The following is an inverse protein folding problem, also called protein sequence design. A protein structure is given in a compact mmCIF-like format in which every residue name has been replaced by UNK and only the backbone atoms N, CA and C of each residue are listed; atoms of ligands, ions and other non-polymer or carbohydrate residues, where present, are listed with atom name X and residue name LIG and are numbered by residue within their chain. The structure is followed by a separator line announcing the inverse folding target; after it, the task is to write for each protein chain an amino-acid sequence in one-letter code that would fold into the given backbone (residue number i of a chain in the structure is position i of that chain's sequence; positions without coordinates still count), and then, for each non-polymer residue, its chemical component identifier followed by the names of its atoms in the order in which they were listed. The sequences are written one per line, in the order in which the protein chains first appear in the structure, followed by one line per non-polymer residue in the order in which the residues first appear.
data_IF_748630800177
#
_entry.id   IF_748630800177
#
_cell.length_a   1.000
_cell.length_b   1.000
_cell.length_c   1.000
_cell.angle_alpha   90.00
_cell.angle_beta   90.00
_cell.angle_gamma   90.00
#
_symmetry.space_group_name_H-M   'P 1'
#
loop_
_entity.id
_entity.type
_entity.pdbx_description
1 polymer ?
#
# COMPACT_ATOMS: atom_id res chain seq x y z
N UNK A 1 -28.87 -5.31 20.19
CA UNK A 1 -28.06 -5.77 19.30
C UNK A 1 -26.65 -5.61 19.63
N UNK A 2 -25.55 -6.11 20.04
CA UNK A 2 -24.78 -6.52 20.93
C UNK A 2 -23.44 -5.97 19.72
N UNK A 3 -22.74 -5.10 20.62
CA UNK A 3 -21.45 -4.59 20.25
C UNK A 3 -20.56 -5.84 20.85
N UNK A 4 -19.59 -6.48 19.79
CA UNK A 4 -18.89 -7.38 20.36
C UNK A 4 -17.74 -7.07 20.88
N UNK A 5 -17.18 -7.20 21.85
CA UNK A 5 -15.98 -6.09 22.56
C UNK A 5 -14.81 -7.28 23.17
N UNK A 6 -13.83 -7.52 22.00
CA UNK A 6 -12.96 -8.21 21.87
C UNK A 6 -11.41 -7.39 22.04
N UNK A 7 -11.26 -6.69 23.06
CA UNK A 7 -10.12 -6.20 23.18
C UNK A 7 -10.06 -6.46 25.00
N UNK A 8 -9.88 -7.45 25.78
CA UNK A 8 -9.77 -7.56 27.02
C UNK A 8 -8.26 -8.35 27.44
N UNK A 9 -7.26 -7.66 27.94
CA UNK A 9 -6.40 -8.95 29.00
C UNK A 9 -5.75 -10.21 28.60
N UNK A 10 -4.65 -9.96 28.00
CA UNK A 10 -3.72 -10.88 28.63
C UNK A 10 -2.50 -10.65 29.28
N UNK A 11 -2.21 -11.03 30.78
CA UNK A 11 -0.80 -10.43 31.23
C UNK A 11 -0.40 -11.33 30.89
N UNK A 12 1.47 -10.66 30.83
CA UNK A 12 2.36 -11.42 29.99
C UNK A 12 2.55 -12.65 31.52
N UNK A 13 3.12 -13.91 31.57
CA UNK A 13 3.72 -14.24 32.41
C UNK A 13 5.66 -14.04 31.60
N UNK A 14 6.35 -14.21 33.05
CA UNK A 14 7.95 -13.21 32.47
C UNK A 14 8.55 -14.94 31.68
N UNK A 15 8.71 -14.78 30.63
CA UNK A 15 9.70 -15.25 30.11
C UNK A 15 10.12 -15.23 28.37
N UNK A 16 11.09 -14.63 27.80
CA UNK A 16 11.34 -13.99 26.41
C UNK A 16 10.85 -12.77 26.41
N UNK A 17 12.06 -11.92 26.21
CA UNK A 17 12.26 -10.31 26.12
C UNK A 17 12.75 -10.68 24.62
N UNK A 18 11.97 -9.87 23.82
CA UNK A 18 12.68 -9.58 22.64
C UNK A 18 11.68 -9.66 21.18
N UNK A 19 10.77 -10.21 21.14
CA UNK A 19 9.59 -10.49 20.12
C UNK A 19 8.24 -9.53 20.65
N UNK A 20 7.95 -9.95 21.35
CA UNK A 20 6.23 -8.86 21.67
C UNK A 20 6.59 -7.52 21.40
N UNK A 21 7.45 -6.50 21.34
CA UNK A 21 7.64 -5.12 21.48
C UNK A 21 7.66 -4.56 20.30
N UNK A 22 7.86 -4.92 18.93
CA UNK A 22 7.96 -4.73 17.84
C UNK A 22 6.25 -4.27 17.62
N UNK A 23 5.34 -5.18 17.63
CA UNK A 23 4.03 -5.06 17.66
C UNK A 23 3.52 -4.17 18.57
N UNK A 24 3.75 -3.74 19.82
CA UNK A 24 3.53 -3.44 21.01
C UNK A 24 3.81 -1.62 20.53
N UNK A 25 5.00 -1.71 19.90
CA UNK A 25 5.71 -0.41 19.59
C UNK A 25 5.29 0.40 18.25
N UNK A 26 5.01 -0.39 17.15
CA UNK A 26 4.76 0.23 16.22
C UNK A 26 2.41 0.94 16.50
N UNK A 27 1.98 0.03 17.50
CA UNK A 27 0.85 0.51 18.07
C UNK A 27 1.16 1.91 19.03
N UNK A 28 2.42 1.93 19.53
CA UNK A 28 2.38 3.26 20.57
C UNK A 28 2.53 4.67 19.74
N UNK A 29 2.75 4.32 18.53
CA UNK A 29 2.66 5.39 18.08
C UNK A 29 1.45 6.56 17.16
N UNK A 30 0.96 7.77 17.89
CA UNK A 30 0.14 8.05 18.01
C UNK A 30 -0.29 9.37 16.76
N UNK A 31 -1.32 9.82 16.52
CA UNK A 31 -1.24 9.60 15.06
C UNK A 31 -0.76 9.88 13.99
N UNK A 32 -1.14 9.45 13.09
CA UNK A 32 -0.15 9.88 11.84
C UNK A 32 -0.30 11.46 11.49
N UNK A 33 0.97 12.13 11.19
CA UNK A 33 0.68 13.53 10.44
C UNK A 33 0.64 14.15 9.05
N UNK A 34 1.50 12.98 8.58
CA UNK A 34 1.30 13.40 6.94
C UNK A 34 2.24 11.72 6.37
N UNK A 35 1.62 11.37 5.60
CA UNK A 35 1.39 10.45 4.60
C UNK A 35 2.34 10.74 3.43
N UNK A 36 3.57 10.27 2.89
CA UNK A 36 4.10 10.82 1.38
C UNK A 36 4.00 9.21 0.68
N UNK A 37 3.41 8.93 -0.29
CA UNK A 37 3.87 7.37 -1.50
C UNK A 37 4.20 7.91 -2.76
N UNK A 38 5.11 7.69 -3.24
CA UNK A 38 5.67 7.46 -4.20
C UNK A 38 5.86 6.19 -5.16
N UNK A 39 5.68 6.39 -6.36
CA UNK A 39 5.75 5.21 -7.23
C UNK A 39 6.27 4.88 -8.62
N UNK A 40 7.29 4.68 -8.66
CA UNK A 40 8.06 4.82 -9.89
C UNK A 40 7.81 3.24 -10.28
N UNK A 41 7.82 3.37 -12.05
CA UNK A 41 8.05 2.25 -12.75
C UNK A 41 9.02 2.72 -13.91
N UNK A 42 9.97 1.94 -14.12
CA UNK A 42 11.11 2.10 -15.21
C UNK A 42 9.85 1.78 -16.89
N UNK A 43 9.92 2.59 -17.89
CA UNK A 43 9.21 2.49 -19.21
C UNK A 43 8.97 1.34 -20.25
N UNK A 44 10.28 0.44 -19.84
CA UNK A 44 10.62 -0.81 -20.25
C UNK A 44 9.79 -1.93 -19.52
N UNK A 45 10.06 -1.85 -18.68
CA UNK A 45 9.44 -3.50 -17.56
C UNK A 45 7.86 -3.97 -17.97
N UNK A 46 7.28 -3.06 -17.30
CA UNK A 46 6.13 -3.16 -17.27
C UNK A 46 5.02 -2.27 -18.25
N UNK A 47 5.42 -2.03 -19.52
CA UNK A 47 4.40 -1.55 -20.54
C UNK A 47 4.92 -2.18 -21.57
N UNK A 48 3.98 -3.25 -21.83
CA UNK A 48 3.95 -3.83 -22.53
C UNK A 48 3.07 -3.50 -23.49
N UNK A 49 3.62 -3.46 -24.78
CA UNK A 49 3.12 -2.61 -25.67
C UNK A 49 1.44 -3.23 -26.24
N UNK A 50 1.59 -4.17 -25.91
CA UNK A 50 -0.30 -4.72 -26.96
C UNK A 50 -1.33 -4.96 -25.16
N UNK A 51 -1.00 -4.68 -24.35
CA UNK A 51 -1.69 -5.37 -23.22
C UNK A 51 -3.07 -4.24 -23.27
N UNK A 52 -4.01 -4.59 -24.05
CA UNK A 52 -5.61 -4.53 -23.89
C UNK A 52 -5.81 -3.03 -22.65
N UNK A 53 -5.30 -2.20 -23.48
CA UNK A 53 -5.75 -1.17 -23.30
C UNK A 53 -6.12 -0.07 -24.35
N UNK A 54 -7.06 -0.74 -24.68
CA UNK A 54 -7.67 -0.48 -26.19
C UNK A 54 -9.31 -0.58 -25.96
N UNK A 55 -9.99 -0.69 -24.58
CA UNK A 55 -11.28 -0.41 -24.69
C UNK A 55 -11.67 0.42 -23.04
N UNK A 56 -11.56 1.23 -23.47
CA UNK A 56 -12.45 2.83 -22.91
C UNK A 56 -12.61 2.70 -20.94
N UNK A 57 -11.17 2.75 -20.70
CA UNK A 57 -11.00 3.27 -19.52
C UNK A 57 -9.79 3.64 -19.50
N UNK A 58 -9.34 4.50 -18.30
CA UNK A 58 -7.70 4.85 -17.69
C UNK A 58 -7.13 4.05 -17.42
N UNK A 59 -6.38 3.40 -18.04
CA UNK A 59 -5.76 1.86 -18.01
C UNK A 59 -3.80 2.56 -17.44
N UNK A 60 -3.93 3.68 -17.24
CA UNK A 60 -2.11 3.77 -17.54
C UNK A 60 -1.68 3.55 -16.03
N UNK A 61 -1.00 5.08 -15.10
CA UNK A 61 -0.43 4.84 -14.24
C UNK A 61 -1.81 4.21 -12.74
N UNK A 62 -3.11 4.15 -13.05
CA UNK A 62 -3.98 3.71 -12.34
C UNK A 62 -3.79 2.56 -11.53
N UNK A 63 -2.95 1.74 -11.72
CA UNK A 63 -2.78 0.20 -11.16
C UNK A 63 -1.21 0.54 -10.31
N UNK A 64 -0.62 1.54 -10.40
CA UNK A 64 0.05 1.98 -9.68
C UNK A 64 -0.15 3.14 -8.30
N UNK A 65 -1.38 3.54 -8.64
CA UNK A 65 -2.08 4.43 -7.73
C UNK A 65 -2.98 3.68 -7.01
N UNK A 66 -3.67 2.48 -7.80
CA UNK A 66 -4.64 1.96 -6.37
C UNK A 66 -3.56 1.37 -5.79
N UNK A 67 -2.15 0.52 -5.99
CA UNK A 67 -1.25 0.58 -4.56
C UNK A 67 -0.85 1.13 -3.63
N UNK A 68 -0.28 2.43 -4.29
CA UNK A 68 -0.18 3.29 -3.93
C UNK A 68 -1.38 3.79 -2.22
N UNK A 69 -2.66 4.06 -3.33
CA UNK A 69 -3.50 4.21 -2.48
C UNK A 69 -4.00 3.16 -0.92
N UNK A 70 -4.07 1.45 -1.65
CA UNK A 70 -4.49 0.63 -0.84
C UNK A 70 -3.02 0.79 0.05
N UNK A 71 -1.95 0.90 -0.19
CA UNK A 71 -0.83 1.39 1.29
C UNK A 71 -0.91 2.63 1.88
N UNK A 72 -1.36 3.33 1.47
CA UNK A 72 -1.54 4.94 2.14
C UNK A 72 -3.48 4.19 3.18
N UNK A 73 -4.60 3.66 2.37
CA UNK A 73 -5.28 3.57 3.62
C UNK A 73 -5.05 2.40 4.59
N UNK A 74 -4.19 0.89 4.53
CA UNK A 74 -3.43 0.04 5.30
C UNK A 74 -2.59 1.10 6.42
N UNK A 75 -1.82 2.09 6.30
CA UNK A 75 -1.34 3.09 7.24
C UNK A 75 -1.94 3.66 8.03
N UNK A 76 -3.51 3.77 7.62
CA UNK A 76 -4.03 5.42 8.31
C UNK A 76 -5.17 4.68 9.13
N UNK A 77 -5.63 3.21 8.53
CA UNK A 77 -6.59 2.39 8.91
C UNK A 77 -8.19 3.05 8.29
N UNK A 78 -7.60 3.61 7.27
CA UNK A 78 -8.95 4.86 6.56
C UNK A 78 -9.28 4.34 5.32
N UNK A 79 -10.91 4.44 5.08
CA UNK A 79 -12.01 3.91 4.46
C UNK A 79 -11.98 4.94 2.82
N UNK A 80 -12.23 5.68 2.66
CA UNK A 80 -11.97 6.69 2.06
C UNK A 80 -11.64 8.51 2.16
N UNK A 81 -11.01 8.69 0.97
CA UNK A 81 -10.48 10.04 1.67
C UNK A 81 -11.28 11.24 1.58
N UNK A 82 -11.92 11.69 2.85
CA UNK A 82 -12.50 13.25 2.72
C UNK A 82 -12.67 14.10 1.96
N UNK A 83 -11.96 14.41 1.29
CA UNK A 83 -11.03 15.09 0.14
C UNK A 83 -10.09 14.65 -0.66
N UNK A 84 -9.97 15.30 -1.86
CA UNK A 84 -8.77 15.07 -2.80
C UNK A 84 -8.49 16.77 -3.33
N UNK A 85 -7.40 17.36 -2.87
CA UNK A 85 -7.20 18.55 -2.62
C UNK A 85 -6.87 19.36 -3.52
N UNK A 86 -6.03 18.31 -4.49
CA UNK A 86 -5.65 18.36 -5.62
C UNK A 86 -5.18 17.08 -6.59
N UNK A 87 -5.42 17.24 -8.13
CA UNK A 87 -5.03 16.25 -8.34
C UNK A 87 -4.58 16.90 -9.91
N UNK A 88 -3.37 16.39 -10.53
CA UNK A 88 -2.40 16.65 -11.73
C UNK A 88 -2.05 15.79 -12.59
N UNK A 89 -2.11 15.60 -13.71
CA UNK A 89 -2.35 14.29 -14.90
C UNK A 89 -0.81 14.52 -15.63
N UNK A 90 0.06 14.15 -15.84
CA UNK A 90 0.64 13.68 -17.40
C UNK A 90 0.29 12.71 -17.94
N UNK A 91 -0.85 12.98 -18.95
CA UNK A 91 -1.44 11.76 -20.73
C UNK A 91 -0.01 11.46 -21.13
N UNK A 92 -0.19 10.34 -21.50
CA UNK A 92 0.76 9.26 -22.28
C UNK A 92 0.84 10.06 -23.37
N UNK A 93 2.12 9.69 -24.13
CA UNK A 93 2.28 10.27 -25.50
C UNK A 93 1.32 9.22 -26.19
N UNK A 94 1.07 8.43 -26.03
CA UNK A 94 0.64 7.59 -27.11
C UNK A 94 -1.52 7.26 -26.98
N UNK A 95 -1.84 7.54 -25.88
CA UNK A 95 -3.33 8.05 -25.91
C UNK A 95 -3.47 9.03 -24.72
N UNK A 96 -3.98 10.17 -24.96
CA UNK A 96 -4.22 11.51 -24.12
C UNK A 96 -5.46 11.09 -23.09
N UNK A 97 -6.01 9.96 -23.35
CA UNK A 97 -7.07 9.60 -22.02
C UNK A 97 -6.19 8.50 -21.11
N UNK A 98 -5.11 7.99 -21.04
CA UNK A 98 -4.53 7.11 -20.47
C UNK A 98 -2.96 8.49 -20.22
N UNK A 99 -3.04 8.00 -18.72
CA UNK A 99 -2.16 8.89 -17.45
C UNK A 99 -1.05 8.19 -17.25
N UNK A 100 0.16 8.70 -17.91
CA UNK A 100 1.58 8.39 -17.61
C UNK A 100 2.25 8.87 -16.32
N UNK A 101 1.38 9.91 -15.77
CA UNK A 101 2.12 10.09 -14.40
C UNK A 101 0.93 11.10 -13.56
N UNK A 102 0.81 11.03 -12.19
CA UNK A 102 -0.44 11.20 -11.13
C UNK A 102 0.13 11.82 -10.45
N UNK A 103 -0.12 13.21 -9.51
CA UNK A 103 0.70 13.48 -8.26
C UNK A 103 -1.21 13.71 -8.00
N UNK A 104 -1.28 13.43 -7.01
CA UNK A 104 -2.59 13.70 -5.82
C UNK A 104 -2.50 14.03 -4.49
N UNK A 105 -2.88 15.08 -3.96
CA UNK A 105 -3.19 15.29 -2.75
C UNK A 105 -4.58 15.32 -2.09
N UNK A 106 -4.49 13.80 -0.89
CA UNK A 106 -5.67 13.76 -0.12
C UNK A 106 -5.27 13.96 0.84
N UNK A 107 -6.69 13.59 2.02
CA UNK A 107 -7.21 14.23 3.19
C UNK A 107 -7.76 12.96 3.28
N UNK A 108 -7.34 12.03 4.40
CA UNK A 108 -7.95 10.93 4.94
C UNK A 108 -8.16 11.22 6.48
N UNK A 109 -9.62 10.78 6.95
CA UNK A 109 -9.61 10.81 8.74
C UNK A 109 -9.18 9.50 9.15
N UNK A 110 -8.27 9.26 9.82
CA UNK A 110 -7.97 8.40 11.00
C UNK A 110 -9.24 7.70 11.50
N UNK A 111 -9.28 6.48 12.49
CA UNK A 111 -10.11 6.13 13.38
C UNK A 111 -9.83 7.19 14.85
N UNK A 112 -9.57 8.15 14.75
CA UNK A 112 -9.32 8.55 16.22
C UNK A 112 -9.87 10.48 16.26
N UNK A 113 -10.31 10.89 14.57
CA UNK A 113 -10.83 11.59 14.17
C UNK A 113 -9.81 12.93 13.17
N UNK A 114 -8.76 12.06 13.41
CA UNK A 114 -7.49 13.26 12.81
C UNK A 114 -7.99 13.30 11.21
N UNK A 115 -7.34 14.56 10.67
CA UNK A 115 -7.06 15.02 9.26
C UNK A 115 -5.78 14.87 8.84
N UNK A 116 -5.75 13.28 7.95
CA UNK A 116 -4.10 13.29 7.33
C UNK A 116 -3.96 13.46 6.06
N UNK A 117 -2.78 14.55 5.94
CA UNK A 117 -2.31 15.02 4.65
C UNK A 117 -1.37 13.99 4.10
N UNK A 118 -2.41 13.12 2.97
CA UNK A 118 -1.67 12.38 1.64
C UNK A 118 -1.11 12.69 0.71
N UNK A 119 0.08 12.62 0.19
CA UNK A 119 0.26 12.80 -1.02
C UNK A 119 1.12 11.41 -1.78
N UNK A 120 0.30 11.40 -2.74
CA UNK A 120 0.81 10.27 -3.55
C UNK A 120 1.47 10.86 -4.90
N UNK A 121 2.40 9.99 -5.54
CA UNK A 121 3.16 10.43 -6.69
C UNK A 121 3.21 9.18 -7.45
N UNK A 122 2.66 9.08 -8.66
CA UNK A 122 2.95 7.87 -9.52
C UNK A 122 3.44 7.97 -11.29
N UNK A 123 4.31 7.27 -10.88
CA UNK A 123 4.83 8.03 -12.38
C UNK A 123 5.44 6.41 -13.32
N UNK A 124 4.70 6.32 -14.54
CA UNK A 124 5.00 4.78 -15.18
C UNK A 124 6.13 5.10 -16.51
N UNK A 125 5.85 6.49 -16.97
CA UNK A 125 6.86 6.42 -18.21
C UNK A 125 8.27 7.44 -18.10
N UNK A 126 8.51 6.58 -16.67
CA UNK A 126 10.03 7.55 -16.29
C UNK A 126 11.23 7.54 -17.81
N UNK A 127 11.87 8.16 -18.13
CA UNK A 127 12.65 7.81 -19.17
C UNK A 127 13.64 6.54 -18.43
N UNK A 128 14.78 6.28 -18.70
CA UNK A 128 16.13 5.63 -18.60
C UNK A 128 16.91 6.62 -18.12
N UNK A 129 17.93 6.32 -16.89
CA UNK A 129 18.96 7.18 -16.47
C UNK A 129 20.22 7.52 -17.82
N UNK A 130 19.99 8.35 -18.00
CA UNK A 130 21.26 8.71 -18.92
C UNK A 130 20.39 8.39 -20.64
N UNK A 131 19.66 7.56 -20.66
CA UNK A 131 18.84 6.73 -21.92
C UNK A 131 19.07 5.33 -21.87
N UNK A 132 19.91 5.18 -20.90
CA UNK A 132 20.99 3.63 -21.40
C UNK A 132 20.70 2.44 -20.04
N UNK A 133 20.55 3.25 -18.64
CA UNK A 133 20.16 2.68 -17.75
C UNK A 133 18.49 2.77 -17.32
N UNK A 134 18.65 1.44 -16.83
CA UNK A 134 17.00 1.26 -16.53
C UNK A 134 17.25 1.73 -14.73
N UNK A 135 16.06 2.28 -14.42
CA UNK A 135 16.14 3.03 -13.07
C UNK A 135 15.75 1.91 -12.22
N UNK A 136 16.51 0.87 -11.37
CA UNK A 136 15.98 0.08 -11.12
C UNK A 136 15.98 0.06 -9.38
N UNK A 137 16.90 0.89 -9.09
CA UNK A 137 17.10 1.57 -7.78
C UNK A 137 15.75 2.72 -7.55
N UNK A 138 14.79 3.42 -8.35
CA UNK A 138 14.03 3.88 -8.21
C UNK A 138 12.65 3.43 -7.88
N UNK A 139 12.65 1.99 -6.77
CA UNK A 139 11.45 1.22 -6.60
C UNK A 139 10.49 2.22 -5.48
N UNK A 140 8.96 1.51 -5.34
CA UNK A 140 8.60 2.17 -4.47
C UNK A 140 8.27 2.14 -3.06
N UNK A 141 7.99 3.40 -2.31
CA UNK A 141 8.03 3.33 -1.06
C UNK A 141 7.38 4.11 -0.40
N UNK A 142 7.10 4.44 0.83
CA UNK A 142 6.00 4.73 1.60
C UNK A 142 6.83 5.83 2.84
N UNK A 143 6.31 6.89 3.44
CA UNK A 143 6.77 7.60 4.03
C UNK A 143 5.73 7.80 4.71
N UNK A 144 5.84 7.40 6.28
CA UNK A 144 4.49 8.04 7.47
C UNK A 144 5.19 8.59 8.36
N UNK A 145 4.88 9.90 8.36
CA UNK A 145 5.47 11.16 9.33
C UNK A 145 4.25 11.01 10.67
N UNK A 146 5.09 10.66 11.63
CA UNK A 146 4.02 10.53 12.84
C UNK A 146 4.41 11.83 13.31
N UNK A 147 3.80 11.95 14.82
CA UNK A 147 4.50 12.39 16.08
C UNK A 147 5.36 13.01 16.53
N UNK A 148 6.54 11.71 16.64
CA UNK A 148 7.83 11.15 16.67
C UNK A 148 8.10 10.57 16.24
N UNK A 149 8.05 10.19 15.31
CA UNK A 149 9.00 9.40 14.06
C UNK A 149 8.69 9.39 12.99
N UNK A 150 9.51 9.44 11.68
CA UNK A 150 9.32 9.35 9.96
C UNK A 150 9.75 7.70 10.14
N UNK A 151 8.67 6.79 9.31
CA UNK A 151 8.48 5.28 8.94
C UNK A 151 8.68 5.34 7.63
N UNK A 152 9.95 5.09 7.10
CA UNK A 152 10.27 4.84 5.90
C UNK A 152 10.06 3.16 5.65
N UNK A 153 9.34 3.11 4.79
CA UNK A 153 9.54 1.75 3.89
C UNK A 153 9.68 1.46 2.94
N UNK A 154 10.63 0.78 2.43
CA UNK A 154 11.57 0.97 0.93
C UNK A 154 10.97 -0.52 0.34
N UNK A 155 10.37 -0.20 -0.80
CA UNK A 155 10.21 -1.70 -2.12
C UNK A 155 9.17 -2.53 -1.38
N UNK A 156 7.98 -1.87 -0.86
CA UNK A 156 7.05 -3.09 -0.42
C UNK A 156 6.24 -4.33 -0.97
N UNK A 157 6.43 -3.80 -2.67
CA UNK A 157 5.30 -4.70 -3.49
C UNK A 157 6.38 -6.10 -4.05
N UNK A 158 7.87 -5.65 -3.75
CA UNK A 158 9.03 -7.18 -3.97
C UNK A 158 9.87 -7.01 -2.47
N UNK A 159 9.21 -7.25 -1.59
CA UNK A 159 10.48 -7.63 -0.41
C UNK A 159 11.41 -8.54 -0.64
N UNK A 160 10.89 -9.32 -1.26
CA UNK A 160 12.37 -10.78 -1.43
C UNK A 160 13.26 -10.50 -2.19
N UNK A 161 13.33 -9.19 -2.95
CA UNK A 161 14.45 -8.74 -3.15
C UNK A 161 15.57 -7.65 -3.07
N UNK A 162 14.78 -7.07 -2.03
CA UNK A 162 15.43 -6.13 -0.95
C UNK A 162 14.57 -5.32 -0.17
N UNK A 163 14.51 -5.31 1.00
CA UNK A 163 13.37 -4.26 1.38
C UNK A 163 14.15 -3.75 2.86
N UNK A 164 13.82 -2.66 3.32
CA UNK A 164 14.12 -2.23 4.81
C UNK A 164 12.76 -1.32 5.39
N UNK A 165 12.77 -1.36 6.75
CA UNK A 165 11.70 0.04 7.03
C UNK A 165 13.00 0.50 7.87
N UNK A 166 13.10 1.85 7.52
CA UNK A 166 13.69 2.91 8.67
C UNK A 166 12.95 3.86 9.47
N UNK A 167 13.07 3.39 10.14
CA UNK A 167 12.31 4.34 11.81
C UNK A 167 13.84 5.18 12.12
N UNK A 168 12.97 6.64 11.84
CA UNK A 168 14.04 7.81 12.20
C UNK A 168 12.55 8.78 13.13
N UNK A 169 13.78 8.48 14.41
CA UNK A 169 13.31 9.28 15.77
C UNK A 169 13.50 10.96 15.61
N UNK A 170 12.11 11.72 15.72
CA UNK A 170 12.18 12.89 15.80
C UNK A 170 13.16 13.64 16.91
N UNK A 171 12.89 12.92 17.91
CA UNK A 171 13.43 14.03 19.39
C UNK A 171 15.15 13.71 18.62
N UNK A 172 15.81 12.50 18.56
CA UNK A 172 17.00 12.59 18.63
C UNK A 172 17.58 12.46 17.23
N UNK A 173 17.01 12.45 16.27
CA UNK A 173 17.52 12.04 14.63
C UNK A 173 17.90 10.76 14.39
N UNK A 174 17.67 9.76 15.34
CA UNK A 174 18.73 8.58 15.25
C UNK A 174 17.74 7.57 14.34
N UNK A 175 18.22 6.90 13.39
CA UNK A 175 17.39 6.29 12.37
C UNK A 175 17.67 4.92 12.76
N UNK A 176 17.46 4.26 12.75
CA UNK A 176 16.99 2.39 12.82
C UNK A 176 16.61 1.69 11.93
N UNK A 177 16.86 0.65 11.14
CA UNK A 177 16.72 -0.33 10.51
C UNK A 177 16.19 -1.32 10.76
N UNK A 178 15.12 -2.05 10.43
CA UNK A 178 14.45 -3.42 10.35
C UNK A 178 14.01 -3.99 9.19
N UNK A 179 14.26 -5.29 9.11
CA UNK A 179 13.79 -6.15 7.79
C UNK A 179 13.76 -7.45 8.01
N UNK A 180 11.96 -7.29 7.41
CA UNK A 180 11.17 -8.79 8.15
C UNK A 180 10.90 -9.69 6.72
N UNK A 181 11.45 -10.71 6.44
CA UNK A 181 11.38 -11.73 5.22
C UNK A 181 10.45 -13.15 5.80
N UNK A 182 10.22 -13.46 7.15
CA UNK A 182 9.91 -14.34 7.46
C UNK A 182 8.51 -14.18 8.32
N UNK A 183 7.45 -14.66 8.97
CA UNK A 183 6.45 -14.66 10.01
C UNK A 183 6.18 -13.44 10.44
N UNK A 184 6.59 -13.27 11.43
CA UNK A 184 6.13 -11.68 12.18
C UNK A 184 4.48 -11.61 12.91
N UNK A 185 4.20 -10.51 13.49
CA UNK A 185 3.30 -10.40 14.43
C UNK A 185 1.91 -11.70 13.37
N UNK A 186 1.71 -11.35 12.64
CA UNK A 186 0.77 -11.51 11.88
C UNK A 186 0.66 -13.25 11.26
N UNK A 187 1.54 -13.32 10.82
CA UNK A 187 1.87 -14.75 9.94
C UNK A 187 2.72 -15.73 10.61
N UNK A 188 3.85 -15.71 11.93
CA UNK A 188 4.44 -16.49 12.47
C UNK A 188 3.74 -17.63 12.78
N UNK A 189 2.37 -17.55 13.11
CA UNK A 189 1.61 -18.87 13.62
C UNK A 189 0.76 -19.77 12.54
N UNK A 190 0.85 -18.87 11.11
CA UNK A 190 0.42 -19.42 10.50
C UNK A 190 0.98 -20.41 9.51
N UNK A 191 0.31 -21.15 9.72
CA UNK A 191 0.92 -22.66 8.16
C UNK A 191 0.15 -22.45 6.90
N UNK A 192 1.62 -22.13 6.44
CA UNK A 192 0.89 -21.89 5.23
C UNK A 192 0.56 -22.89 4.05
N UNK A 193 0.61 -23.37 3.17
CA UNK A 193 0.35 -24.07 1.72
C UNK A 193 1.00 -25.43 1.50
N UNK A 194 2.62 -25.17 1.80
CA UNK A 194 3.09 -25.73 1.88
C UNK A 194 3.76 -26.63 2.93
N UNK A 195 3.17 -26.59 4.39
CA UNK A 195 2.60 -27.21 5.57
C UNK A 195 4.24 -26.61 6.63
N UNK A 196 4.54 -25.45 6.06
CA UNK A 196 5.62 -24.14 7.19
C UNK A 196 4.46 -23.77 8.01
N UNK A 197 5.65 -23.28 9.09
CA UNK A 197 5.07 -22.40 9.88
C UNK A 197 5.59 -20.69 9.39
N UNK A 198 4.86 -19.55 9.22
CA UNK A 198 5.70 -18.39 9.23
C UNK A 198 5.88 -17.90 7.66
N UNK A 199 5.58 -19.11 6.42
CA UNK A 199 6.16 -19.06 5.46
C UNK A 199 7.78 -18.49 4.76
N UNK A 200 8.02 -18.35 4.28
CA UNK A 200 9.33 -18.17 3.24
C UNK A 200 9.82 -17.13 2.98
N UNK A 201 11.39 -16.60 3.37
CA UNK A 201 12.04 -15.21 3.10
C UNK A 201 12.03 -15.01 1.44
N UNK A 202 11.71 -16.10 0.44
CA UNK A 202 11.64 -15.22 -1.25
C UNK A 202 10.74 -15.13 -1.33
N UNK A 203 9.43 -14.99 -1.05
CA UNK A 203 8.13 -14.78 -1.09
C UNK A 203 7.84 -13.23 -1.67
N UNK A 204 7.19 -13.42 -2.82
CA UNK A 204 6.59 -11.81 -3.16
C UNK A 204 5.57 -11.73 -2.55
N UNK A 205 4.88 -10.15 -2.23
CA UNK A 205 3.94 -9.84 -1.92
C UNK A 205 2.43 -10.21 -2.01
N UNK A 206 2.50 -11.11 -3.22
CA UNK A 206 1.68 -11.32 -4.21
C UNK A 206 1.74 -13.11 -3.50
N UNK A 207 2.74 -13.86 -3.41
CA UNK A 207 2.47 -15.26 -2.76
C UNK A 207 1.62 -14.75 -1.50
N UNK A 208 2.01 -14.14 -0.33
CA UNK A 208 1.50 -14.18 0.84
C UNK A 208 0.26 -13.73 0.49
N UNK A 209 -0.36 -12.70 -0.17
CA UNK A 209 -1.64 -12.65 -0.61
C UNK A 209 -2.34 -13.71 -0.99
N UNK A 210 -1.87 -14.50 -1.88
CA UNK A 210 -2.32 -15.68 -2.39
C UNK A 210 -2.53 -16.69 -1.36
N UNK A 211 -1.63 -16.81 -0.44
CA UNK A 211 -1.72 -17.91 1.03
C UNK A 211 -3.27 -17.00 1.82
N UNK A 212 -3.48 -15.91 1.74
CA UNK A 212 -4.26 -15.15 2.79
C UNK A 212 -5.52 -15.81 1.98
N UNK A 213 -5.68 -15.86 0.50
CA UNK A 213 -6.92 -15.87 -0.50
C UNK A 213 -6.85 -17.48 0.01
N UNK A 214 -6.41 -18.62 -0.26
CA UNK A 214 -6.41 -20.02 -0.33
C UNK A 214 -7.31 -20.22 1.41
N UNK A 215 -6.61 -19.85 2.36
CA UNK A 215 -6.75 -19.69 3.72
C UNK A 215 -8.38 -19.06 3.65
N UNK A 216 -8.88 -18.07 3.31
CA UNK A 216 -10.08 -17.69 3.30
C UNK A 216 -11.27 -18.68 2.53
N UNK A 217 -10.49 -19.02 1.41
CA UNK A 217 -11.94 -19.98 0.35
C UNK A 217 -11.29 -21.29 1.02
N UNK A 218 -10.80 -21.84 1.84
CA UNK A 218 -10.69 -22.97 2.90
C UNK A 218 -11.43 -22.86 3.95
N UNK A 219 -12.30 -21.70 4.33
CA UNK A 219 -12.95 -21.45 5.15
C UNK A 219 -11.60 -20.85 6.90
N UNK A 220 -10.72 -21.12 6.63
CA UNK A 220 -9.68 -20.91 7.69
C UNK A 220 -9.65 -19.44 7.75
N UNK A 221 -9.19 -18.92 9.04
CA UNK A 221 -8.87 -17.32 9.47
C UNK A 221 -7.38 -17.37 8.76
N UNK A 222 -7.56 -16.08 7.75
CA UNK A 222 -6.23 -15.70 7.10
C UNK A 222 -5.50 -14.57 7.91
N UNK A 223 -4.44 -14.52 7.62
CA UNK A 223 -3.25 -13.61 8.37
C UNK A 223 -3.96 -12.46 8.49
N UNK A 224 -4.14 -11.82 7.12
CA UNK A 224 -4.76 -10.72 6.83
C UNK A 224 -5.84 -10.77 5.49
N UNK A 225 -6.87 -10.29 5.54
CA UNK A 225 -8.01 -10.41 4.71
C UNK A 225 -8.39 -8.97 3.95
N UNK A 226 -8.38 -8.52 2.68
CA UNK A 226 -8.87 -7.54 2.02
C UNK A 226 -10.62 -8.44 2.25
N UNK A 227 -11.31 -7.35 2.51
CA UNK A 227 -13.18 -7.31 2.83
C UNK A 227 -13.27 -6.95 1.22
N UNK A 228 -14.43 -7.55 0.34
CA UNK A 228 -15.60 -6.96 -0.48
C UNK A 228 -15.64 -5.31 -0.01
N UNK A 229 -15.95 -5.00 0.97
CA UNK A 229 -16.00 -3.29 1.55
C UNK A 229 -14.47 -2.44 1.09
N UNK A 230 -13.64 -3.13 1.42
CA UNK A 230 -12.11 -2.47 0.95
C UNK A 230 -11.78 -2.03 -0.17
N UNK A 231 -12.29 -3.61 -0.90
CA UNK A 231 -12.46 -3.32 -2.56
C UNK A 231 -13.03 -2.09 -3.07
N UNK A 232 -14.75 -2.18 -2.54
CA UNK A 232 -15.07 -1.16 -2.86
C UNK A 232 -14.92 0.47 -2.28
N UNK A 233 -14.30 0.74 -0.91
CA UNK A 233 -13.66 1.56 -0.66
C UNK A 233 -12.04 2.23 -1.69
N UNK A 234 -11.77 1.15 -2.41
CA UNK A 234 -10.43 1.36 -3.05
C UNK A 234 -11.23 1.67 -4.52
N UNK A 235 -12.28 1.27 -5.01
CA UNK A 235 -12.51 1.93 -6.32
C UNK A 235 -12.65 3.37 -6.18
N UNK A 236 -13.77 3.50 -4.75
CA UNK A 236 -14.42 5.21 -4.48
C UNK A 236 -13.10 5.40 -4.62
N UNK A 237 -11.81 5.68 -3.87
CA UNK A 237 -10.57 6.33 -3.67
C UNK A 237 -9.98 6.90 -5.35
N UNK A 238 -10.28 5.98 -6.50
CA UNK A 238 -9.45 6.12 -7.83
C UNK A 238 -10.53 6.64 -8.30
N UNK A 239 -11.78 6.34 -8.52
CA UNK A 239 -12.87 7.39 -9.36
C UNK A 239 -12.55 8.84 -8.63
N UNK A 240 -12.90 9.42 -7.04
CA UNK A 240 -12.11 10.35 -6.53
C UNK A 240 -11.38 11.35 -7.34
N UNK A 241 -10.01 10.39 -6.69
CA UNK A 241 -8.81 11.28 -7.99
C UNK A 241 -8.80 11.36 -9.28
N UNK A 242 -9.45 10.71 -10.16
CA UNK A 242 -9.91 10.60 -11.81
C UNK A 242 -10.38 11.76 -11.61
N UNK A 243 -11.26 12.03 -11.03
CA UNK A 243 -12.30 13.16 -10.95
C UNK A 243 -11.87 14.25 -10.85
N UNK A 244 -11.51 14.59 -9.78
CA UNK A 244 -10.30 15.64 -9.31
C UNK A 244 -9.20 15.65 -10.80
N UNK A 245 -8.64 14.71 -11.02
CA UNK A 245 -7.84 15.00 -12.32
C UNK A 245 -8.36 15.32 -13.50
N UNK A 246 -9.92 15.46 -13.84
CA UNK A 246 -10.32 15.67 -15.16
C UNK A 246 -10.38 14.50 -16.33
N UNK A 247 -9.92 13.03 -15.64
CA UNK A 247 -9.74 12.23 -16.58
C UNK A 247 -11.44 11.52 -16.67
N UNK A 248 -11.54 10.88 -17.61
CA UNK A 248 -12.87 9.78 -17.84
C UNK A 248 -12.92 9.07 -16.95
N UNK A 249 -14.09 9.02 -16.08
CA UNK A 249 -14.20 7.83 -15.32
C UNK A 249 -14.18 6.73 -16.24
N UNK A 250 -13.63 5.32 -15.59
CA UNK A 250 -13.77 3.99 -16.28
C UNK A 250 -15.65 3.70 -16.25
N UNK A 251 -15.67 3.40 -17.65
CA UNK A 251 -17.45 3.13 -17.63
C UNK A 251 -17.24 1.87 -16.94
N UNK A 252 -18.24 1.71 -16.46
CA UNK A 252 -18.69 0.18 -15.39
C UNK A 252 -19.36 0.05 -16.99
N UNK A 253 -19.20 -1.21 -17.26
CA UNK A 253 -20.01 -2.14 -18.17
C UNK A 253 -21.23 -2.07 -17.43
N UNK A 254 -22.03 -1.64 -18.40
CA UNK A 254 -23.91 -1.66 -18.36
C UNK A 254 -23.66 -2.93 -18.44
N UNK A 255 -24.26 -4.31 -17.80
CA UNK A 255 -24.54 -5.51 -18.11
C UNK A 255 -26.03 -5.32 -18.16
N UNK A 256 -26.78 -4.47 -19.48
CA UNK A 256 -27.46 -4.57 -19.62
C UNK A 256 -28.29 -6.15 -19.53
N UNK A 257 -29.35 -6.27 -18.71
CA UNK A 257 -29.99 -7.79 -18.76
C UNK A 257 -31.14 -7.27 -20.08
#
# INVERSE_FOLDING_TARGET
MAQDNRYKGVRPSASHRGCSDVHAEYTAYRPALGLRVRRYAARSISCPRDTQLTRSGPGGSGTALSSALAATRFALHASVPVEVTSATTRPSLSDARVDAALHAHLIFEDPHNNLVHSKIYTDMARPWAGGILPRIWEVPWIEVETDKALVYFYNFPQPHLYHYIAVTEKATGRTSYQKQYTGGPLWGKVVVSTGEQGGRAGWSTYRWRLEAFVDAMQGRTPAHWVSAQDSTWMMECVDAVYKAAGLPRRESSNSQE
#
